data_IF_910374299065
#
_entry.id   IF_910374299065
#
_cell.length_a   1.000
_cell.length_b   1.000
_cell.length_c   1.000
_cell.angle_alpha   90.00
_cell.angle_beta   90.00
_cell.angle_gamma   90.00
#
_symmetry.space_group_name_H-M   'P 1'
#
loop_
_entity.id
_entity.type
_entity.pdbx_description
1 polymer ?
#
# COMPACT_ATOMS: atom_id res chain seq x y z
N UNK A 1 -24.93 -3.36 -6.60
CA UNK A 1 -23.74 -3.10 -6.37
C UNK A 1 -22.77 -4.55 -6.04
N UNK A 2 -21.67 -4.39 -6.54
CA UNK A 2 -20.64 -5.96 -6.71
C UNK A 2 -19.67 -5.41 -4.87
N UNK A 3 -20.22 -5.75 -4.33
CA UNK A 3 -19.04 -5.96 -2.82
C UNK A 3 -18.01 -6.67 -3.14
N UNK A 4 -17.93 -7.43 -4.00
CA UNK A 4 -16.15 -7.96 -3.72
C UNK A 4 -15.40 -6.53 -4.81
N UNK A 5 -15.83 -6.01 -5.55
CA UNK A 5 -15.46 -4.81 -6.26
C UNK A 5 -15.06 -3.70 -4.95
N UNK A 6 -16.56 -3.53 -4.36
CA UNK A 6 -15.75 -2.43 -3.48
C UNK A 6 -14.56 -2.48 -2.75
N UNK A 7 -14.57 -3.78 -1.67
CA UNK A 7 -13.75 -4.37 -1.41
C UNK A 7 -12.40 -3.97 -1.33
N UNK A 8 -11.96 -4.76 -2.65
CA UNK A 8 -10.89 -4.94 -3.65
C UNK A 8 -10.67 -3.07 -3.77
N UNK A 9 -11.52 -2.40 -4.43
CA UNK A 9 -10.74 -0.94 -4.45
C UNK A 9 -10.73 -0.27 -3.31
N UNK A 10 -11.24 -0.58 -1.90
CA UNK A 10 -11.02 0.06 -0.85
C UNK A 10 -9.70 -0.35 0.07
N UNK A 11 -9.11 -1.64 -0.52
CA UNK A 11 -7.71 -2.18 -0.52
C UNK A 11 -6.92 -1.48 -0.33
N UNK A 12 -5.85 -0.74 0.48
CA UNK A 12 -5.03 0.23 0.85
C UNK A 12 -5.75 1.69 0.35
N UNK A 13 -6.73 1.72 0.31
CA UNK A 13 -6.98 3.15 -0.07
C UNK A 13 -6.82 4.22 1.11
N UNK A 14 -6.93 4.28 1.78
CA UNK A 14 -6.56 4.79 3.12
C UNK A 14 -5.77 4.14 4.39
N UNK A 15 -5.46 5.14 5.76
CA UNK A 15 -5.11 5.00 6.51
C UNK A 15 -6.10 3.64 7.37
N UNK A 16 -7.13 3.95 7.43
CA UNK A 16 -8.11 2.82 7.65
C UNK A 16 -8.51 1.53 6.88
N UNK A 17 -7.71 1.55 5.28
CA UNK A 17 -8.37 0.52 5.01
C UNK A 17 -6.56 -0.10 4.07
N UNK A 18 -5.67 0.30 5.00
CA UNK A 18 -4.30 0.24 4.86
C UNK A 18 -3.89 -1.56 4.92
N UNK A 19 -3.13 -1.56 3.91
CA UNK A 19 -2.21 -3.27 3.69
C UNK A 19 -1.33 -3.57 4.91
N UNK A 20 -1.87 -4.63 5.60
CA UNK A 20 -0.88 -4.55 6.85
C UNK A 20 0.44 -5.23 6.42
N UNK A 21 1.31 -5.36 7.01
CA UNK A 21 2.72 -5.99 6.30
C UNK A 21 2.66 -6.46 7.81
N UNK A 22 2.78 -8.38 7.76
CA UNK A 22 2.71 -8.64 8.81
C UNK A 22 4.07 -9.44 9.35
N UNK A 23 5.48 -8.91 8.35
CA UNK A 23 6.84 -9.88 8.48
C UNK A 23 7.38 -8.50 9.61
N UNK A 24 8.53 -8.66 10.64
CA UNK A 24 9.51 -7.54 11.04
C UNK A 24 10.60 -7.50 10.83
N UNK A 25 10.86 -8.14 9.37
CA UNK A 25 12.00 -8.42 8.49
C UNK A 25 11.80 -7.31 7.52
N UNK A 26 12.51 -5.95 7.31
CA UNK A 26 12.31 -5.48 6.69
C UNK A 26 12.73 -5.38 4.72
N UNK A 27 13.20 -6.52 4.57
CA UNK A 27 13.70 -6.69 2.90
C UNK A 27 12.31 -7.54 3.23
N UNK A 28 11.91 -8.64 3.73
CA UNK A 28 10.73 -9.15 2.96
C UNK A 28 9.50 -8.32 2.88
N UNK A 29 9.35 -7.70 3.99
CA UNK A 29 8.44 -6.11 4.34
C UNK A 29 8.26 -5.81 3.10
N UNK A 30 9.06 -5.25 2.51
CA UNK A 30 9.45 -4.36 1.06
C UNK A 30 9.16 -4.85 0.01
N UNK A 31 9.54 -6.09 -0.12
CA UNK A 31 9.27 -7.01 -1.11
C UNK A 31 7.70 -7.53 -1.37
N UNK A 32 6.77 -7.86 -0.52
CA UNK A 32 5.52 -7.78 -0.10
C UNK A 32 4.80 -6.70 -0.48
N UNK A 33 5.11 -5.69 -0.03
CA UNK A 33 4.74 -3.87 -0.72
C UNK A 33 4.73 -4.14 -1.93
N UNK A 34 5.64 -4.26 -2.65
CA UNK A 34 6.41 -4.57 -4.20
C UNK A 34 4.38 -5.25 -4.89
N UNK A 35 4.83 -6.95 -4.07
CA UNK A 35 4.21 -7.77 -4.69
C UNK A 35 2.51 -7.06 -4.63
N UNK A 36 2.14 -6.90 -3.48
CA UNK A 36 0.18 -6.59 -3.39
C UNK A 36 0.50 -5.31 -4.17
N UNK A 37 1.29 -4.26 -4.87
CA UNK A 37 1.17 -3.31 -5.60
C UNK A 37 0.96 -4.05 -7.06
N UNK A 38 1.12 -4.74 -7.34
CA UNK A 38 1.93 -5.50 -8.80
C UNK A 38 -0.12 -6.34 -8.81
N UNK A 39 -0.22 -7.03 -7.70
CA UNK A 39 -1.64 -8.00 -7.90
C UNK A 39 -2.78 -7.11 -7.77
N UNK A 40 -2.64 -5.51 -6.61
CA UNK A 40 -3.99 -4.64 -7.07
C UNK A 40 -4.10 -4.02 -8.27
N UNK A 41 -2.97 -3.41 -8.72
CA UNK A 41 -2.47 -2.46 -9.99
C UNK A 41 -1.53 -3.10 -11.55
N UNK A 42 -1.66 -4.39 -11.97
CA UNK A 42 -1.00 -5.38 -12.57
C UNK A 42 0.00 -3.99 -13.12
N UNK A 43 -0.46 -2.95 -13.95
CA UNK A 43 0.33 -1.84 -14.62
C UNK A 43 0.29 -0.56 -13.93
N UNK A 44 1.44 -0.17 -13.26
CA UNK A 44 1.55 1.19 -12.49
C UNK A 44 3.03 1.59 -12.72
N UNK A 45 3.30 2.83 -12.30
CA UNK A 45 4.34 3.46 -12.01
C UNK A 45 4.10 4.33 -10.84
N UNK A 46 5.46 4.15 -9.53
CA UNK A 46 5.21 4.78 -8.85
C UNK A 46 6.30 5.99 -8.95
N UNK A 47 5.58 7.06 -8.68
CA UNK A 47 5.36 8.13 -8.74
C UNK A 47 6.24 8.92 -7.40
N UNK A 48 5.74 8.11 -6.35
CA UNK A 48 6.29 9.07 -5.03
C UNK A 48 6.29 8.17 -3.86
N UNK A 49 6.92 7.73 -2.98
CA UNK A 49 6.81 6.76 -1.98
C UNK A 49 7.20 7.44 -0.46
N UNK A 50 7.09 7.79 0.38
CA UNK A 50 7.16 8.27 1.87
C UNK A 50 6.94 7.66 2.63
N UNK A 51 7.22 7.61 3.82
CA UNK A 51 6.59 7.04 5.38
C UNK A 51 6.04 7.86 6.33
N UNK A 52 5.11 7.81 6.29
CA UNK A 52 4.58 9.06 7.71
C UNK A 52 3.79 7.97 8.55
N UNK A 53 3.77 8.45 10.05
CA UNK A 53 3.14 8.40 10.93
C UNK A 53 1.64 8.76 11.24
N UNK A 54 0.70 7.96 11.65
CA UNK A 54 -0.85 8.46 11.90
C UNK A 54 -1.43 7.12 13.04
N UNK A 55 -1.68 7.95 14.12
CA UNK A 55 -2.59 7.15 15.50
C UNK A 55 -1.09 6.20 15.80
N UNK A 56 -0.01 6.44 15.68
CA UNK A 56 0.93 5.62 16.43
C UNK A 56 1.03 4.86 15.40
N UNK A 57 1.20 4.36 14.44
CA UNK A 57 1.45 3.23 13.93
C UNK A 57 1.99 4.42 12.42
N UNK A 58 3.14 3.25 11.65
CA UNK A 58 3.85 3.94 10.78
C UNK A 58 3.25 3.13 9.32
N UNK A 59 3.48 3.79 8.48
CA UNK A 59 2.81 3.65 7.24
C UNK A 59 3.77 3.86 5.90
N UNK A 60 3.80 3.26 4.85
CA UNK A 60 4.40 3.41 3.81
C UNK A 60 3.14 3.84 2.40
N UNK A 61 3.33 4.69 2.18
CA UNK A 61 2.50 5.54 1.17
C UNK A 61 3.11 5.09 -0.20
N UNK A 62 2.24 4.82 -1.56
CA UNK A 62 2.96 4.59 -2.65
C UNK A 62 2.01 5.66 -3.55
N UNK A 63 2.34 6.44 -3.99
CA UNK A 63 1.02 7.54 -5.54
C UNK A 63 2.17 7.00 -6.63
N UNK A 64 0.66 6.14 -7.05
CA UNK A 64 1.05 5.35 -8.36
C UNK A 64 0.62 6.07 -9.49
N UNK A 65 0.83 5.80 -10.56
CA UNK A 65 0.20 6.75 -11.69
C UNK A 65 -0.52 5.18 -12.65
N UNK A 66 -1.82 5.21 -13.42
CA UNK A 66 -2.32 4.36 -13.64
C UNK A 66 -2.49 4.45 -15.70
N UNK A 67 -2.49 3.61 -16.72
CA UNK A 67 -2.27 4.07 -17.84
C UNK A 67 -3.43 4.25 -17.95
N UNK A 68 -4.27 4.97 -17.44
CA UNK A 68 -5.52 5.87 -17.56
C UNK A 68 -4.89 7.56 -17.60
N UNK A 69 -3.86 7.61 -16.80
CA UNK A 69 -2.86 9.20 -16.44
C UNK A 69 -3.46 9.23 -15.07
N UNK A 70 -4.56 8.49 -14.65
CA UNK A 70 -5.18 8.98 -13.28
C UNK A 70 -4.12 8.21 -12.03
N UNK A 71 -3.96 9.40 -10.96
CA UNK A 71 -3.24 8.60 -9.76
C UNK A 71 -4.07 8.59 -8.70
N UNK A 72 -3.34 7.48 -8.06
CA UNK A 72 -4.22 7.14 -6.94
C UNK A 72 -3.10 6.63 -5.71
N UNK A 73 -3.08 6.87 -4.59
CA UNK A 73 -2.54 6.10 -3.51
C UNK A 73 -2.49 4.95 -2.48
N UNK A 74 -1.43 3.84 -2.11
CA UNK A 74 -1.60 2.66 -1.95
C UNK A 74 -0.95 2.99 -0.29
N UNK A 75 -1.81 2.70 0.81
CA UNK A 75 -1.12 2.35 1.89
C UNK A 75 -0.91 1.57 2.38
N UNK A 76 0.20 1.17 3.19
CA UNK A 76 0.21 -0.22 3.92
C UNK A 76 1.08 -0.07 5.09
N UNK A 77 0.49 -0.90 6.11
CA UNK A 77 1.15 -0.30 7.62
C UNK A 77 2.27 -1.47 7.65
N UNK A 78 3.32 -0.19 8.11
CA UNK A 78 4.35 -0.97 8.51
C UNK A 78 5.14 -0.96 9.75
N UNK A 79 3.82 -0.98 10.80
CA UNK A 79 4.54 -0.63 11.64
C UNK A 79 4.99 -2.14 12.37
N UNK A 80 4.77 -3.10 11.70
CA UNK A 80 6.08 -4.31 12.27
C UNK A 80 7.06 -4.38 12.20
N UNK A 81 7.38 -3.85 10.84
CA UNK A 81 8.98 -3.83 10.82
C UNK A 81 9.63 -2.50 10.22
N UNK A 82 9.31 -1.53 10.73
CA UNK A 82 9.57 -0.20 10.71
C UNK A 82 10.58 -0.02 11.85
N UNK A 83 12.08 0.54 11.80
CA UNK A 83 13.22 0.65 12.15
C UNK A 83 13.52 -0.86 12.63
N UNK A 84 13.68 -1.67 12.16
CA UNK A 84 13.90 -2.88 12.35
C UNK A 84 15.06 -3.57 11.22
#
# INVERSE_FOLDING_TARGET
>A
MDTKNDIKLNKGASFDNAIVVETNNSQIGVAYEYKELKKIYPVHLVTLQYVTENNNKFYDVFEISLPNEEKTEVYFDITNFYGK
#
